data_IF_458379824496
#
_entry.id   IF_458379824496
#
_cell.length_a   1.000
_cell.length_b   1.000
_cell.length_c   1.000
_cell.angle_alpha   90.00
_cell.angle_beta   90.00
_cell.angle_gamma   90.00
#
_symmetry.space_group_name_H-M   'P 1'
#
loop_
_entity.id
_entity.type
_entity.pdbx_description
1 polymer ?
#
# COMPACT_ATOMS: atom_id res chain seq x y z
N UNK A 1 32.77 87.16 -8.96
CA UNK A 1 32.79 86.01 -8.01
C UNK A 1 31.69 85.05 -7.69
N UNK A 2 32.16 84.21 -7.69
CA UNK A 2 32.84 82.65 -7.52
C UNK A 2 31.90 82.93 -6.48
N UNK A 3 30.49 81.42 -6.41
CA UNK A 3 30.70 79.96 -7.31
C UNK A 3 31.32 79.45 -6.38
N UNK A 4 30.04 78.06 -5.52
CA UNK A 4 30.60 77.54 -4.63
C UNK A 4 29.57 75.98 -4.99
N UNK A 5 30.75 75.14 -5.33
CA UNK A 5 30.28 74.04 -5.76
C UNK A 5 30.00 73.29 -4.96
N UNK A 6 28.46 72.53 -5.09
CA UNK A 6 28.79 71.06 -4.34
C UNK A 6 28.59 69.92 -5.22
N UNK A 7 30.01 69.36 -4.53
CA UNK A 7 30.16 68.02 -4.81
C UNK A 7 31.15 67.74 -4.50
N UNK A 8 31.58 65.97 -4.01
CA UNK A 8 32.62 65.42 -3.33
C UNK A 8 33.38 64.92 -2.13
N UNK A 9 32.31 64.26 -1.29
CA UNK A 9 32.93 63.11 -0.86
C UNK A 9 33.10 61.47 -1.40
N UNK A 10 33.58 61.65 -1.57
CA UNK A 10 33.88 60.15 -1.93
C UNK A 10 34.01 59.21 -1.08
N UNK A 11 33.18 58.51 -0.50
CA UNK A 11 33.39 57.40 0.37
C UNK A 11 33.19 55.88 -0.79
N UNK A 12 34.46 55.68 -0.95
CA UNK A 12 34.85 54.44 -1.38
C UNK A 12 34.42 53.49 -0.78
N UNK A 13 33.55 52.62 -0.59
CA UNK A 13 33.01 50.94 0.14
C UNK A 13 33.55 50.55 -0.98
N UNK A 14 35.05 49.72 -0.90
CA UNK A 14 35.45 48.02 -1.44
C UNK A 14 34.33 47.29 -0.76
N UNK A 15 33.17 47.14 -1.32
CA UNK A 15 32.60 46.11 -1.18
C UNK A 15 33.08 44.71 -1.81
N UNK A 16 34.14 44.12 -0.96
CA UNK A 16 34.57 42.88 -1.46
C UNK A 16 32.99 42.05 -1.10
N UNK A 17 32.40 41.73 -2.37
CA UNK A 17 32.08 40.87 -2.68
C UNK A 17 32.46 39.65 -2.14
N UNK A 18 32.44 38.97 -1.22
CA UNK A 18 31.97 37.28 -0.98
C UNK A 18 31.07 37.07 -1.49
N UNK A 19 31.85 36.21 -3.05
CA UNK A 19 31.23 35.14 -3.52
C UNK A 19 30.54 34.12 -2.61
N UNK A 20 29.38 33.91 -2.23
CA UNK A 20 28.47 32.64 -1.70
C UNK A 20 28.77 31.95 -2.52
N UNK A 21 29.72 31.27 -2.27
CA UNK A 21 30.61 29.94 -2.81
C UNK A 21 30.20 28.84 -1.70
N UNK A 22 30.19 29.08 -0.32
CA UNK A 22 29.75 27.99 0.90
C UNK A 22 29.00 27.63 0.77
N UNK A 23 27.56 28.56 0.34
CA UNK A 23 26.35 28.15 0.59
C UNK A 23 25.82 26.87 -0.50
N UNK A 24 26.24 27.14 -2.29
CA UNK A 24 25.70 26.32 -2.69
C UNK A 24 26.63 25.13 -2.78
N UNK A 25 27.46 24.76 -2.21
CA UNK A 25 28.30 23.77 -1.73
C UNK A 25 27.63 22.87 -0.22
N UNK A 26 27.09 23.09 0.87
CA UNK A 26 26.48 23.08 1.59
C UNK A 26 24.49 22.85 1.09
N UNK A 27 23.90 23.06 0.43
CA UNK A 27 22.89 23.13 0.28
C UNK A 27 23.37 22.13 -0.84
N UNK A 28 24.10 21.64 -1.64
CA UNK A 28 24.37 20.59 -2.80
C UNK A 28 24.83 19.30 -1.51
N UNK A 29 25.36 19.56 -0.83
CA UNK A 29 25.63 18.44 0.17
C UNK A 29 24.09 17.74 1.20
N UNK A 30 23.83 18.85 1.24
CA UNK A 30 22.42 18.29 1.66
C UNK A 30 21.13 17.60 1.05
N UNK A 31 20.98 18.35 -0.48
CA UNK A 31 20.12 17.43 -1.18
C UNK A 31 20.74 16.26 -1.55
N UNK A 32 21.88 16.20 -1.40
CA UNK A 32 22.93 14.52 -2.15
C UNK A 32 22.35 13.76 -0.83
N UNK A 33 22.26 14.06 0.32
CA UNK A 33 22.15 13.10 1.50
C UNK A 33 20.77 13.44 1.74
N UNK A 34 19.58 14.13 1.85
CA UNK A 34 18.40 13.54 1.38
C UNK A 34 17.96 13.00 0.35
N UNK A 35 18.22 12.70 -0.70
CA UNK A 35 18.14 11.88 -1.82
C UNK A 35 18.61 10.84 -2.06
N UNK A 36 19.76 10.35 -1.37
CA UNK A 36 20.68 9.05 -0.80
C UNK A 36 19.84 8.36 0.63
N UNK A 37 19.15 9.02 1.31
CA UNK A 37 18.30 8.38 1.81
C UNK A 37 16.97 8.12 1.55
N UNK A 38 16.43 9.10 0.64
CA UNK A 38 14.53 8.66 -0.13
C UNK A 38 15.21 7.44 -0.81
N UNK A 39 15.99 7.65 -1.47
CA UNK A 39 16.24 5.91 -2.46
C UNK A 39 16.49 5.03 -1.58
N UNK A 40 17.26 4.66 -0.45
CA UNK A 40 17.12 3.93 0.58
C UNK A 40 15.98 3.24 0.55
N UNK A 41 15.28 4.18 1.30
CA UNK A 41 13.96 3.72 2.28
C UNK A 41 13.15 3.48 0.78
N UNK A 42 12.89 3.84 -0.25
CA UNK A 42 12.10 3.62 -1.51
C UNK A 42 12.57 1.92 -1.63
N UNK A 43 13.55 1.93 -1.92
CA UNK A 43 14.07 0.89 -2.37
C UNK A 43 14.31 -0.91 -1.55
N UNK A 44 14.29 -0.33 0.07
CA UNK A 44 13.92 -1.41 1.16
C UNK A 44 12.39 -1.46 1.19
N UNK A 45 12.08 -0.52 0.98
CA UNK A 45 10.41 -0.63 1.06
C UNK A 45 9.58 -1.31 -0.09
N UNK A 46 10.20 -1.23 -1.49
CA UNK A 46 10.30 -2.40 -2.56
C UNK A 46 10.69 -3.57 -2.37
N UNK A 47 11.85 -3.82 -2.23
CA UNK A 47 12.43 -4.92 -1.30
C UNK A 47 11.51 -6.32 -0.52
N UNK A 48 10.91 -5.22 0.31
CA UNK A 48 10.45 -6.20 1.99
C UNK A 48 9.07 -6.64 0.88
N UNK A 49 8.39 -5.66 0.42
CA UNK A 49 6.87 -6.10 -0.02
C UNK A 49 7.21 -7.00 -1.78
N UNK A 50 8.01 -6.83 -2.59
CA UNK A 50 8.78 -7.79 -3.38
C UNK A 50 8.89 -9.13 -2.64
N UNK A 51 9.66 -9.44 -1.37
CA UNK A 51 9.95 -10.49 -0.79
C UNK A 51 8.88 -11.77 -0.33
N UNK A 52 7.24 -10.60 0.88
CA UNK A 52 6.09 -10.89 1.03
C UNK A 52 5.68 -11.46 0.17
N UNK A 53 5.61 -10.96 -1.18
CA UNK A 53 4.35 -11.17 -2.17
C UNK A 53 4.99 -12.61 -3.15
N UNK A 54 6.07 -12.99 -2.30
CA UNK A 54 7.23 -13.53 -3.80
C UNK A 54 6.18 -14.36 -4.20
N UNK A 55 5.27 -15.44 -3.74
CA UNK A 55 4.80 -16.41 -3.70
C UNK A 55 3.33 -15.88 -4.63
N UNK A 56 2.90 -14.80 -4.52
CA UNK A 56 2.10 -14.32 -6.03
C UNK A 56 2.90 -13.93 -7.37
N UNK A 57 2.93 -14.86 -8.03
CA UNK A 57 3.71 -14.91 -9.19
C UNK A 57 3.06 -13.46 -9.73
N UNK A 58 1.40 -13.31 -9.68
CA UNK A 58 1.04 -12.53 -10.92
C UNK A 58 1.13 -10.95 -10.33
N UNK A 59 1.46 -10.87 -8.80
CA UNK A 59 1.57 -9.21 -8.37
C UNK A 59 2.66 -9.23 -8.04
N UNK A 60 3.60 -10.23 -8.13
CA UNK A 60 5.15 -10.21 -7.94
C UNK A 60 5.66 -9.46 -9.58
N UNK A 61 5.14 -9.99 -10.62
CA UNK A 61 5.46 -9.66 -12.10
C UNK A 61 5.06 -8.36 -11.97
N UNK A 62 3.84 -7.46 -11.96
CA UNK A 62 3.36 -6.33 -11.84
C UNK A 62 3.75 -5.13 -11.09
N UNK A 63 4.12 -5.83 -9.68
CA UNK A 63 5.43 -4.62 -8.96
C UNK A 63 6.82 -4.23 -9.24
N UNK A 64 7.17 -5.17 -10.29
CA UNK A 64 8.54 -5.42 -11.07
C UNK A 64 8.42 -4.44 -12.49
N UNK A 65 7.61 -4.66 -13.17
CA UNK A 65 7.19 -3.85 -14.55
C UNK A 65 6.61 -2.58 -14.33
N UNK A 66 5.68 -2.03 -13.14
CA UNK A 66 5.67 -0.57 -12.82
C UNK A 66 6.39 -0.07 -11.97
N UNK A 67 7.26 -0.59 -11.25
CA UNK A 67 8.57 0.03 -10.57
C UNK A 67 9.60 0.38 -11.95
N UNK A 68 9.87 -0.50 -12.33
CA UNK A 68 10.89 0.07 -13.59
C UNK A 68 10.45 0.86 -14.93
N UNK A 69 9.11 1.05 -15.01
CA UNK A 69 8.02 2.15 -15.76
C UNK A 69 8.33 3.39 -15.07
N UNK A 70 7.84 3.33 -13.92
CA UNK A 70 7.66 4.34 -12.82
C UNK A 70 9.46 4.69 -12.83
N UNK A 71 10.72 4.48 -12.63
CA UNK A 71 11.98 4.83 -12.36
C UNK A 71 12.09 5.58 -13.65
N UNK A 72 12.08 4.96 -15.03
CA UNK A 72 12.12 5.67 -15.80
C UNK A 72 11.52 6.91 -16.35
N UNK A 73 10.16 6.89 -15.78
CA UNK A 73 9.05 8.22 -16.11
C UNK A 73 9.70 9.30 -14.58
N UNK A 74 10.00 8.97 -13.50
CA UNK A 74 10.95 9.94 -12.62
C UNK A 74 12.27 10.42 -13.20
N UNK A 75 12.88 9.51 -13.77
CA UNK A 75 14.16 9.93 -14.38
C UNK A 75 13.87 10.65 -15.48
N UNK A 76 13.06 10.67 -16.38
CA UNK A 76 12.85 11.88 -17.41
C UNK A 76 11.83 13.12 -16.88
N UNK A 77 11.21 12.95 -16.22
CA UNK A 77 10.52 14.35 -15.18
C UNK A 77 11.76 15.41 -14.55
N UNK A 78 12.69 14.31 -13.77
CA UNK A 78 13.46 14.93 -12.73
C UNK A 78 14.73 15.52 -13.87
N UNK A 79 14.64 15.22 -15.18
CA UNK A 79 15.80 15.45 -15.91
C UNK A 79 16.99 15.12 -15.47
N UNK A 80 16.95 13.04 -15.21
CA UNK A 80 18.19 12.64 -14.24
C UNK A 80 18.41 11.86 -15.81
N UNK A 81 19.85 11.98 -15.96
CA UNK A 81 20.69 10.71 -17.26
C UNK A 81 20.70 9.53 -16.37
N UNK A 82 20.73 9.11 -15.25
CA UNK A 82 21.12 7.92 -14.61
C UNK A 82 22.31 8.28 -13.76
N UNK A 83 23.18 9.27 -14.13
CA UNK A 83 24.49 9.52 -13.64
C UNK A 83 25.38 10.39 -12.75
N UNK A 84 24.61 11.63 -13.14
CA UNK A 84 24.84 12.85 -12.57
C UNK A 84 23.19 13.48 -12.37
N UNK A 85 23.05 13.76 -10.52
CA UNK A 85 22.59 14.38 -9.87
C UNK A 85 22.82 15.88 -10.06
N UNK A 86 22.41 17.49 -10.29
CA UNK A 86 22.73 18.50 -9.57
C UNK A 86 21.79 19.10 -8.72
N UNK A 87 21.52 19.95 -7.64
CA UNK A 87 21.06 19.85 -6.76
C UNK A 87 19.29 20.22 -7.00
N UNK A 88 18.79 20.56 -8.17
CA UNK A 88 17.31 20.61 -8.64
C UNK A 88 16.88 19.50 -9.51
N UNK A 89 17.85 18.14 -9.40
CA UNK A 89 17.53 17.06 -9.67
C UNK A 89 17.45 16.15 -8.37
N UNK A 90 18.36 16.60 -7.55
CA UNK A 90 18.19 15.78 -6.10
C UNK A 90 16.33 15.95 -5.13
N UNK A 91 16.01 17.88 -5.27
CA UNK A 91 14.85 17.63 -4.46
C UNK A 91 13.87 16.56 -5.51
N UNK A 92 13.49 16.83 -6.92
CA UNK A 92 12.93 16.26 -7.43
C UNK A 92 12.87 14.84 -7.26
N UNK A 93 13.96 14.15 -7.53
CA UNK A 93 14.39 12.44 -7.40
C UNK A 93 13.80 12.50 -6.23
N UNK A 94 13.69 13.06 -4.88
CA UNK A 94 13.80 12.32 -3.82
C UNK A 94 12.20 12.60 -3.14
N UNK A 95 11.26 13.51 -3.66
CA UNK A 95 10.07 14.00 -3.93
C UNK A 95 9.43 12.94 -4.16
N UNK A 96 9.69 12.69 -5.49
CA UNK A 96 9.15 11.77 -6.22
C UNK A 96 9.26 10.46 -5.52
N UNK A 97 10.60 10.04 -4.94
CA UNK A 97 11.05 8.68 -4.48
C UNK A 97 9.79 8.50 -3.11
N UNK A 98 9.56 9.30 -1.94
CA UNK A 98 8.72 9.63 -0.92
C UNK A 98 7.48 9.66 -1.56
N UNK A 99 7.04 9.88 -2.62
CA UNK A 99 5.41 10.16 -2.86
C UNK A 99 5.61 8.60 -3.09
N UNK A 100 6.39 7.69 -4.02
CA UNK A 100 6.23 6.16 -4.34
C UNK A 100 6.48 5.81 -3.15
N UNK A 101 7.28 5.84 -2.54
CA UNK A 101 7.51 4.65 -1.00
C UNK A 101 6.03 4.71 0.00
N UNK A 102 5.55 6.25 -0.30
CA UNK A 102 4.32 5.98 0.41
C UNK A 102 2.83 5.31 -0.73
N UNK A 103 2.97 5.46 -1.82
CA UNK A 103 2.72 4.64 -2.47
C UNK A 103 2.64 2.83 -2.66
N UNK A 104 3.32 2.68 -2.29
CA UNK A 104 4.16 1.29 -2.19
C UNK A 104 2.94 0.96 -0.89
N UNK A 105 3.50 1.41 0.23
CA UNK A 105 3.05 1.39 1.58
C UNK A 105 1.27 1.32 1.45
N UNK A 106 0.39 2.24 1.19
CA UNK A 106 -0.86 2.78 0.85
C UNK A 106 -1.49 1.35 -0.17
N UNK A 107 -0.79 0.87 -0.41
CA UNK A 107 -0.96 -0.33 -1.79
C UNK A 107 -1.20 -1.52 -0.67
N UNK A 108 -0.11 -1.53 -0.52
CA UNK A 108 0.32 -3.09 -0.02
C UNK A 108 0.39 -3.53 1.66
N UNK A 109 0.32 -2.19 2.14
CA UNK A 109 0.07 -2.31 4.21
C UNK A 109 -0.96 -1.80 4.52
N UNK A 110 -1.43 -1.37 3.78
CA UNK A 110 -3.11 -0.43 4.17
C UNK A 110 -3.83 -1.79 5.09
N UNK A 111 -3.55 -2.15 6.17
CA UNK A 111 -4.95 -2.47 6.60
C UNK A 111 -6.13 -1.81 7.16
N UNK A 112 -5.76 -0.61 7.44
CA UNK A 112 -7.24 -0.28 7.75
C UNK A 112 -7.88 -0.12 6.94
N UNK A 113 -7.60 0.09 5.58
CA UNK A 113 -8.81 -0.63 4.47
C UNK A 113 -9.55 -2.03 4.75
N UNK A 114 -9.32 -2.60 5.58
CA UNK A 114 -10.02 -3.91 5.67
C UNK A 114 -11.02 -3.69 6.96
N UNK A 115 -11.18 -2.39 7.74
CA UNK A 115 -12.09 -1.85 8.88
C UNK A 115 -13.17 -1.34 7.93
N UNK A 116 -14.39 -1.63 8.09
CA UNK A 116 -15.38 -0.39 7.52
C UNK A 116 -15.45 -1.40 5.94
N UNK A 117 -15.09 -1.96 5.40
CA UNK A 117 -14.94 -2.51 4.00
C UNK A 117 -15.54 -3.69 4.09
N UNK A 118 -16.23 -4.58 2.59
CA UNK A 118 -16.50 -5.20 2.38
C UNK A 118 -15.18 -6.57 1.93
N UNK A 119 -15.01 -6.98 2.96
CA UNK A 119 -13.28 -7.89 1.95
C UNK A 119 -13.91 -9.39 1.52
N UNK A 120 -13.45 -9.65 0.30
CA UNK A 120 -14.40 -10.21 -0.77
C UNK A 120 -13.55 -11.13 -1.07
N UNK A 121 -13.58 -12.47 -1.43
CA UNK A 121 -13.17 -13.28 -2.42
C UNK A 121 -12.88 -13.06 -3.77
N UNK A 122 -11.98 -13.38 -4.42
CA UNK A 122 -11.30 -12.60 -5.77
C UNK A 122 -10.56 -13.98 -6.37
N UNK A 123 -10.56 -13.74 -7.96
CA UNK A 123 -9.57 -14.58 -8.72
C UNK A 123 -8.71 -12.82 -9.79
N UNK A 124 -7.63 -13.81 -9.83
CA UNK A 124 -6.99 -12.72 -10.91
C UNK A 124 -7.33 -13.19 -12.48
N UNK A 125 -8.04 -11.85 -13.24
CA UNK A 125 -7.72 -12.11 -14.72
C UNK A 125 -6.37 -11.63 -15.53
N UNK A 126 -6.32 -12.19 -16.35
CA UNK A 126 -5.14 -11.62 -17.41
C UNK A 126 -5.22 -10.21 -16.94
N UNK A 127 -3.34 -10.10 -16.18
CA UNK A 127 -2.31 -9.36 -15.29
C UNK A 127 -3.23 -9.54 -14.22
N UNK A 128 -3.42 -8.11 -13.59
CA UNK A 128 -4.10 -7.78 -12.86
C UNK A 128 -5.31 -7.80 -12.24
N UNK A 129 -6.45 -7.81 -13.05
CA UNK A 129 -7.64 -7.63 -12.98
C UNK A 129 -8.32 -8.71 -11.76
N UNK A 130 -8.54 -7.75 -10.81
CA UNK A 130 -9.94 -8.97 -10.36
C UNK A 130 -10.73 -9.20 -10.50
N UNK A 131 -11.64 -10.35 -10.17
CA UNK A 131 -12.70 -10.96 -10.98
C UNK A 131 -13.66 -11.29 -9.39
N UNK A 132 -14.46 -10.64 -9.29
CA UNK A 132 -15.12 -11.22 -7.42
C UNK A 132 -15.38 -13.09 -8.15
N UNK A 133 -14.95 -13.62 -6.78
CA UNK A 133 -15.33 -14.82 -7.18
C UNK A 133 -16.41 -14.83 -5.94
N UNK A 134 -17.58 -14.52 -6.88
CA UNK A 134 -19.21 -15.15 -6.10
C UNK A 134 -18.87 -16.76 -6.45
N UNK A 135 -19.10 -17.45 -5.37
CA UNK A 135 -19.77 -18.49 -5.89
C UNK A 135 -19.97 -19.58 -7.05
N UNK A 136 -19.11 -20.32 -7.38
CA UNK A 136 -19.31 -21.37 -8.24
C UNK A 136 -21.02 -21.58 -7.78
N UNK A 137 -21.43 -22.24 -8.39
CA UNK A 137 -23.61 -22.16 -8.06
C UNK A 137 -23.60 -23.38 -6.37
N UNK A 138 -22.59 -23.41 -5.97
CA UNK A 138 -22.59 -23.83 -4.36
C UNK A 138 -22.51 -22.97 -3.68
N UNK A 139 -22.30 -22.13 -3.72
CA UNK A 139 -22.32 -20.61 -2.89
C UNK A 139 -20.95 -21.16 -1.99
N UNK A 140 -19.77 -21.66 -1.99
CA UNK A 140 -18.50 -22.09 -1.20
C UNK A 140 -18.19 -20.83 -0.48
N UNK A 141 -17.75 -19.64 -0.77
CA UNK A 141 -17.18 -18.79 -0.44
C UNK A 141 -18.04 -18.21 0.57
N UNK A 142 -17.05 -17.09 0.93
CA UNK A 142 -17.92 -16.48 2.37
C UNK A 142 -16.85 -14.78 1.88
N UNK A 143 -17.95 -13.48 2.38
CA UNK A 143 -16.86 -12.09 2.86
C UNK A 143 -17.22 -12.11 4.18
N UNK A 144 -16.10 -10.96 4.30
CA UNK A 144 -15.84 -10.66 5.63
C UNK A 144 -15.67 -9.10 5.73
N UNK A 145 -17.23 -8.85 6.52
CA UNK A 145 -16.93 -7.05 7.22
C UNK A 145 -16.43 -7.29 8.95
N UNK A 146 -15.47 -6.35 8.58
CA UNK A 146 -15.31 -6.13 9.95
C UNK A 146 -15.43 -4.25 10.82
N UNK A 147 -16.13 -4.72 11.87
CA UNK A 147 -16.97 -3.05 12.58
C UNK A 147 -16.51 -3.15 14.04
N UNK A 148 -15.64 -2.30 14.25
CA UNK A 148 -15.31 -1.86 15.59
C UNK A 148 -14.55 -3.76 16.27
N UNK A 149 -15.55 -3.73 17.40
CA UNK A 149 -15.06 -5.44 18.16
C UNK A 149 -15.82 -6.40 17.46
N UNK A 150 -16.57 -6.30 16.08
CA UNK A 150 -17.05 -7.29 15.66
C UNK A 150 -16.39 -7.84 14.51
N UNK A 151 -16.80 -9.11 13.85
CA UNK A 151 -16.30 -9.72 12.78
C UNK A 151 -17.87 -10.69 12.14
N UNK A 152 -18.17 -9.97 10.93
CA UNK A 152 -19.49 -10.50 9.89
C UNK A 152 -18.59 -11.32 9.28
N UNK A 153 -19.50 -12.76 8.90
CA UNK A 153 -19.61 -13.03 7.72
C UNK A 153 -20.19 -13.46 6.99
N UNK A 154 -20.37 -13.38 5.78
CA UNK A 154 -21.67 -13.63 5.12
C UNK A 154 -21.15 -14.46 3.77
N UNK A 155 -22.19 -15.25 3.27
CA UNK A 155 -22.12 -15.94 2.64
C UNK A 155 -21.59 -15.26 1.14
N UNK A 156 -20.98 -16.09 0.34
CA UNK A 156 -20.63 -15.14 -0.84
C UNK A 156 -21.76 -14.82 -1.65
N UNK A 157 -22.99 -15.51 -2.05
CA UNK A 157 -23.72 -15.70 -3.08
C UNK A 157 -24.80 -14.81 -2.36
N UNK A 158 -25.08 -14.47 -1.22
CA UNK A 158 -26.19 -13.92 -0.77
C UNK A 158 -26.30 -12.19 -1.04
N UNK A 159 -26.82 -11.99 -2.34
CA UNK A 159 -27.14 -10.60 -2.91
C UNK A 159 -27.33 -9.76 -1.94
N UNK A 160 -28.19 -10.46 -0.55
CA UNK A 160 -28.92 -9.52 0.18
C UNK A 160 -28.09 -9.63 1.30
N UNK A 161 -26.61 -10.19 1.68
CA UNK A 161 -26.19 -10.19 3.06
C UNK A 161 -27.38 -10.55 3.96
N UNK A 162 -28.24 -11.62 4.28
CA UNK A 162 -29.43 -11.51 5.11
C UNK A 162 -29.09 -11.65 7.01
N UNK A 163 -28.09 -12.68 7.12
CA UNK A 163 -27.53 -13.29 8.32
C UNK A 163 -26.31 -13.45 8.68
N UNK A 164 -25.56 -12.66 9.29
CA UNK A 164 -23.85 -12.89 8.87
C UNK A 164 -23.79 -13.51 10.35
N UNK A 165 -22.84 -14.33 10.46
CA UNK A 165 -22.20 -14.61 11.69
C UNK A 165 -21.32 -13.57 11.82
N UNK A 166 -21.99 -13.58 13.55
CA UNK A 166 -20.93 -12.53 13.87
C UNK A 166 -20.42 -13.41 14.98
N UNK A 167 -18.88 -13.04 14.95
CA UNK A 167 -17.92 -12.65 16.11
C UNK A 167 -17.67 -11.72 16.87
N UNK A 168 -17.47 -11.87 18.14
CA UNK A 168 -16.18 -10.80 18.88
C UNK A 168 -15.17 -10.80 18.77
N UNK A 169 -14.22 -9.64 18.44
CA UNK A 169 -12.99 -9.04 18.56
C UNK A 169 -12.61 -8.52 19.86
N UNK A 170 -11.68 -9.70 20.61
CA UNK A 170 -10.99 -9.17 21.69
C UNK A 170 -9.35 -8.83 21.71
N UNK A 171 -9.05 -8.96 20.51
CA UNK A 171 -7.47 -8.47 20.76
C UNK A 171 -7.55 -7.98 19.32
N UNK A 172 -6.53 -7.01 18.74
CA UNK A 172 -5.85 -6.16 17.46
C UNK A 172 -4.44 -6.55 17.62
N UNK A 173 -3.51 -7.27 17.06
CA UNK A 173 -1.88 -7.13 16.84
C UNK A 173 -1.61 -7.14 14.93
N UNK A 174 -1.16 -5.68 15.32
CA UNK A 174 -0.46 -5.68 13.91
C UNK A 174 1.09 -5.47 13.72
N UNK A 175 1.34 -6.28 12.82
CA UNK A 175 2.53 -6.29 12.43
C UNK A 175 2.99 -5.15 10.76
N UNK A 176 4.24 -5.28 10.26
CA UNK A 176 4.50 -4.92 9.20
C UNK A 176 3.56 -5.50 7.93
N UNK A 177 3.33 -6.32 7.98
CA UNK A 177 2.73 -7.31 6.53
C UNK A 177 1.54 -7.80 6.99
N UNK A 178 1.11 -8.04 8.23
CA UNK A 178 -0.20 -8.66 8.77
C UNK A 178 -0.77 -8.04 9.92
N UNK A 179 -2.41 -8.20 9.91
CA UNK A 179 -3.05 -7.80 11.34
C UNK A 179 -3.70 -8.87 11.60
N UNK A 180 -3.49 -9.40 12.92
CA UNK A 180 -4.47 -10.50 13.52
C UNK A 180 -5.69 -10.21 14.57
N UNK A 181 -6.40 -10.43 14.32
CA UNK A 181 -7.56 -10.00 14.89
C UNK A 181 -7.86 -11.35 16.08
N UNK A 182 -7.75 -11.30 17.31
CA UNK A 182 -8.43 -12.33 17.80
C UNK A 182 -10.05 -12.36 18.26
N UNK A 183 -10.29 -13.44 18.00
CA UNK A 183 -11.92 -13.83 18.17
C UNK A 183 -12.16 -14.69 18.64
N UNK A 184 -13.48 -14.06 19.66
CA UNK A 184 -14.15 -15.31 20.82
C UNK A 184 -15.38 -15.63 20.48
N UNK A 185 -15.69 -16.53 20.55
CA UNK A 185 -16.76 -17.21 19.62
C UNK A 185 -17.76 -17.71 21.27
N UNK A 186 -17.74 -18.03 22.47
CA UNK A 186 -18.06 -18.22 23.86
C UNK A 186 -18.52 -17.41 24.35
N UNK A 187 -17.65 -15.70 24.25
CA UNK A 187 -18.24 -14.36 25.12
C UNK A 187 -17.27 -14.73 26.23
N UNK A 188 -16.64 -15.51 26.72
CA UNK A 188 -15.29 -15.65 27.86
C UNK A 188 -14.31 -14.78 27.88
N UNK A 189 -13.98 -13.77 26.93
CA UNK A 189 -13.31 -12.65 26.50
C UNK A 189 -11.64 -13.09 26.63
N UNK A 190 -11.56 -14.12 26.05
CA UNK A 190 -10.33 -14.90 25.88
C UNK A 190 -10.47 -15.41 24.46
N UNK A 191 -9.87 -14.99 23.03
CA UNK A 191 -9.63 -15.28 22.16
C UNK A 191 -9.85 -16.99 21.89
N UNK A 192 -10.73 -17.62 21.49
CA UNK A 192 -10.77 -18.90 20.98
C UNK A 192 -10.25 -19.49 19.47
N UNK A 193 -9.71 -18.35 18.45
CA UNK A 193 -8.83 -18.27 17.38
C UNK A 193 -8.41 -17.10 17.03
N UNK A 194 -7.67 -16.73 15.96
CA UNK A 194 -7.22 -16.32 15.51
C UNK A 194 -6.90 -15.68 14.11
N UNK A 195 -7.46 -14.70 13.54
CA UNK A 195 -7.64 -14.60 11.68
C UNK A 195 -6.71 -13.51 11.48
N UNK A 196 -6.02 -14.30 10.97
CA UNK A 196 -4.57 -13.61 10.38
C UNK A 196 -4.74 -12.71 8.93
N UNK A 197 -4.58 -11.50 8.35
CA UNK A 197 -4.76 -10.89 7.28
C UNK A 197 -3.51 -10.70 6.62
N UNK A 198 -2.72 -11.47 5.81
CA UNK A 198 -1.59 -11.15 5.57
C UNK A 198 -1.29 -10.47 4.16
N UNK A 199 -0.44 -9.67 3.86
CA UNK A 199 0.00 -9.06 2.41
C UNK A 199 0.12 -10.24 1.77
N UNK A 200 -1.06 -9.75 0.45
CA UNK A 200 -0.20 -11.25 -0.94
C UNK A 200 -0.50 -10.16 -1.88
N UNK A 201 -0.67 -8.90 -2.08
CA UNK A 201 -0.34 -8.27 -3.11
C UNK A 201 -0.77 -6.67 -2.96
N UNK A 202 -1.60 -5.68 -4.20
CA UNK A 202 -1.49 -4.75 -3.73
C UNK A 202 -3.22 -4.07 -3.47
N UNK A 203 -3.59 -4.22 -2.45
CA UNK A 203 -5.20 -4.30 -1.84
C UNK A 203 -5.33 -5.51 -2.08
N UNK A 204 -4.87 -6.94 -1.44
CA UNK A 204 -5.03 -8.13 -1.15
C UNK A 204 -4.42 -8.75 -0.15
N UNK A 205 -4.91 -9.73 0.53
CA UNK A 205 -4.88 -10.51 2.10
C UNK A 205 -5.29 -12.00 1.50
N UNK A 206 -3.84 -12.93 2.12
CA UNK A 206 -4.46 -14.42 2.79
C UNK A 206 -4.90 -14.26 3.65
N UNK A 207 -5.79 -15.16 4.03
CA UNK A 207 -6.53 -15.16 5.66
C UNK A 207 -5.74 -16.83 5.94
N UNK A 208 -5.16 -16.72 7.18
CA UNK A 208 -4.82 -17.44 8.02
C UNK A 208 -4.95 -17.47 9.19
N UNK A 209 -5.50 -18.73 9.76
CA UNK A 209 -5.94 -19.02 10.51
C UNK A 209 -5.09 -19.70 11.39
N UNK A 210 -4.53 -19.02 12.89
CA UNK A 210 -3.21 -19.74 13.57
C UNK A 210 -3.42 -20.27 14.61
N UNK A 211 -4.72 -20.77 15.20
CA UNK A 211 -5.34 -21.42 16.44
C UNK A 211 -6.38 -21.83 15.86
N UNK A 212 -7.34 -22.86 15.47
CA UNK A 212 -8.31 -22.97 15.22
C UNK A 212 -8.62 -24.58 15.06
N UNK A 213 -9.81 -24.96 15.75
CA UNK A 213 -11.28 -25.92 15.59
C UNK A 213 -11.51 -26.13 14.19
N UNK A 214 -11.43 -27.02 13.32
CA UNK A 214 -11.87 -26.95 11.77
C UNK A 214 -13.80 -26.79 12.00
N UNK A 215 -13.95 -27.23 13.10
CA UNK A 215 -15.80 -26.86 13.62
C UNK A 215 -16.12 -25.46 13.70
N UNK A 216 -14.99 -24.57 13.99
CA UNK A 216 -15.43 -23.36 14.45
C UNK A 216 -15.38 -22.10 13.14
N UNK A 217 -14.73 -22.27 12.18
CA UNK A 217 -14.77 -22.15 10.87
C UNK A 217 -15.67 -22.38 9.78
N UNK A 218 -17.01 -22.01 9.38
CA UNK A 218 -17.26 -22.61 8.35
C UNK A 218 -17.37 -21.29 7.20
N UNK A 219 -16.96 -22.22 6.05
CA UNK A 219 -16.95 -21.35 4.39
C UNK A 219 -15.89 -20.25 4.59
N UNK A 220 -15.40 -19.94 4.97
CA UNK A 220 -14.08 -19.09 4.74
C UNK A 220 -12.71 -19.96 3.59
N UNK A 221 -12.37 -19.59 2.86
CA UNK A 221 -11.84 -20.62 1.79
C UNK A 221 -10.18 -19.67 2.33
N UNK A 222 -9.68 -20.81 2.52
CA UNK A 222 -8.43 -19.98 3.12
C UNK A 222 -7.02 -20.58 2.35
N UNK A 223 -7.72 -20.62 0.97
CA UNK A 223 -6.42 -21.17 0.05
C UNK A 223 -6.93 -19.69 -1.18
N UNK A 224 -7.89 -18.87 -0.94
CA UNK A 224 -7.83 -18.07 -2.09
C UNK A 224 -7.55 -16.63 -1.87
N UNK A 225 -7.08 -15.36 -2.28
CA UNK A 225 -7.00 -14.12 -1.76
C UNK A 225 -8.36 -13.36 -1.57
N UNK A 226 -8.24 -12.61 -0.82
CA UNK A 226 -9.37 -11.54 -0.44
C UNK A 226 -9.03 -9.83 -1.02
N UNK A 227 -10.19 -9.17 -1.00
CA UNK A 227 -9.71 -7.60 -1.46
C UNK A 227 -10.85 -6.73 -1.10
N UNK A 228 -10.39 -5.54 -0.90
CA UNK A 228 -11.38 -4.48 -0.28
C UNK A 228 -11.80 -3.83 -1.69
N UNK A 229 -11.34 -4.22 -2.59
CA UNK A 229 -11.58 -3.28 -4.20
C UNK A 229 -13.16 -3.65 -4.18
N UNK A 230 -13.70 -2.17 -4.73
CA UNK A 230 -14.96 -1.68 -5.10
C UNK A 230 -14.59 -2.24 -7.07
N UNK A 231 -13.97 -1.99 -7.50
CA UNK A 231 -13.99 -2.29 -8.66
C UNK A 231 -13.59 -3.59 -9.11
N UNK A 232 -14.76 -5.17 -8.79
CA UNK A 232 -14.41 -6.26 -9.14
C UNK A 232 -15.18 -6.50 -10.35
N UNK A 233 -14.44 -7.15 -11.43
CA UNK A 233 -15.72 -7.56 -12.40
C UNK A 233 -16.45 -8.37 -11.86
N UNK A 234 -17.67 -8.56 -11.72
CA UNK A 234 -18.83 -9.65 -11.75
C UNK A 234 -19.28 -10.15 -12.71
N UNK A 235 -18.92 -11.59 -12.77
CA UNK A 235 -20.03 -12.26 -13.84
C UNK A 235 -21.06 -13.15 -12.71
N UNK A 236 -22.17 -12.80 -13.54
CA UNK A 236 -23.39 -13.80 -12.82
C UNK A 236 -23.20 -15.05 -13.70
N UNK A 237 -23.32 -16.20 -12.85
CA UNK A 237 -23.28 -17.69 -12.85
C UNK A 237 -24.68 -17.79 -13.45
N UNK A 238 -24.81 -18.32 -14.46
CA UNK A 238 -25.96 -19.06 -14.62
C UNK A 238 -25.83 -20.17 -14.17
N UNK A 239 -26.94 -20.68 -12.71
CA UNK A 239 -26.62 -21.85 -12.06
C UNK A 239 -27.93 -22.56 -12.45
N UNK A 240 -29.00 -22.21 -13.13
CA UNK A 240 -30.53 -22.59 -13.68
C UNK A 240 -29.37 -23.94 -14.31
N UNK A 241 -28.99 -24.53 -14.21
CA UNK A 241 -28.56 -25.86 -15.61
C UNK A 241 -27.71 -26.99 -14.54
N UNK A 242 -27.62 -26.66 -13.31
CA UNK A 242 -26.90 -27.74 -12.21
C UNK A 242 -27.55 -29.08 -11.94
N UNK A 243 -28.69 -29.35 -12.50
CA UNK A 243 -29.38 -30.56 -11.88
C UNK A 243 -29.16 -31.79 -12.98
N UNK A 244 -27.78 -32.12 -13.38
CA UNK A 244 -27.83 -33.33 -13.57
C UNK A 244 -26.64 -34.55 -12.90
#
# INVERSE_FOLDING_TARGET
MQGINIFNVLLAFSLIACSNTADSKSQQLDGKAVYTKSENDLNSTYLDIKNYIRDSQVESKYLVETQRTWLKNRNLECQFDGKNANTENYKCLSDSNNLKTKDLKENYLNFESLENHLIKPFKYIAGTQKKLEVGDCWCNESMIKIVKDKIYIYQACDEKLKEPRIYRIVGKKINEFSVEYGVDTNNNNVPDFNLSFVTSGKNVWNIVPTVFRKQDLINLNFSINYTTDKNLKTEKLNCENLDE
#
